data_IF_257208673646
#
_entry.id   IF_257208673646
#
_cell.length_a   1.000
_cell.length_b   1.000
_cell.length_c   1.000
_cell.angle_alpha   90.00
_cell.angle_beta   90.00
_cell.angle_gamma   90.00
#
_symmetry.space_group_name_H-M   'P 1'
#
loop_
_entity.id
_entity.type
_entity.pdbx_description
1 polymer ?
#
# COMPACT_ATOMS: atom_id res chain seq x y z
N UNK A 1 11.91 -41.40 -41.81
CA UNK A 1 12.68 -41.02 -42.30
C UNK A 1 12.36 -39.79 -42.75
N UNK A 2 13.58 -38.94 -42.59
CA UNK A 2 13.42 -37.56 -43.34
C UNK A 2 13.62 -37.55 -44.45
N UNK A 3 13.64 -35.97 -45.23
CA UNK A 3 14.67 -35.14 -44.56
C UNK A 3 14.64 -33.34 -44.63
N UNK A 4 15.58 -32.73 -44.19
CA UNK A 4 16.08 -31.56 -43.82
C UNK A 4 15.43 -30.68 -45.17
N UNK A 5 15.86 -29.69 -45.31
CA UNK A 5 16.97 -28.54 -45.89
C UNK A 5 17.10 -26.76 -45.19
N UNK A 6 17.96 -26.64 -45.54
CA UNK A 6 18.99 -24.77 -45.18
C UNK A 6 18.59 -24.23 -46.46
N UNK A 7 18.32 -22.79 -46.42
CA UNK A 7 19.19 -22.11 -47.13
C UNK A 7 18.39 -20.33 -47.24
N UNK A 8 19.53 -19.33 -46.24
CA UNK A 8 19.92 -18.81 -46.73
C UNK A 8 20.37 -17.82 -48.15
N UNK A 9 19.75 -16.68 -48.17
CA UNK A 9 20.67 -15.73 -49.26
C UNK A 9 21.37 -14.24 -48.27
N UNK A 10 22.30 -13.53 -49.04
CA UNK A 10 23.21 -13.08 -48.57
C UNK A 10 23.10 -11.92 -49.66
N UNK A 11 23.82 -10.71 -49.47
CA UNK A 11 24.20 -9.64 -50.69
C UNK A 11 24.83 -8.37 -49.61
N UNK A 12 25.90 -8.33 -48.77
CA UNK A 12 26.71 -7.90 -49.35
C UNK A 12 27.18 -6.49 -50.08
N UNK A 13 27.24 -5.16 -49.33
CA UNK A 13 28.63 -4.79 -49.28
C UNK A 13 29.01 -3.89 -50.68
N UNK A 14 29.52 -2.67 -50.66
CA UNK A 14 30.83 -2.20 -51.10
C UNK A 14 31.26 -0.92 -50.29
N UNK A 15 32.26 -0.45 -49.75
CA UNK A 15 32.92 0.32 -49.04
C UNK A 15 33.41 1.74 -49.58
N UNK A 16 34.41 2.22 -48.72
CA UNK A 16 35.14 3.42 -49.32
C UNK A 16 34.55 4.98 -48.72
N UNK A 17 35.34 5.74 -48.08
CA UNK A 17 36.84 5.78 -47.62
C UNK A 17 36.60 7.08 -46.33
N UNK A 18 38.07 6.50 -45.46
CA UNK A 18 39.18 7.91 -45.18
C UNK A 18 39.60 8.43 -45.69
N UNK A 19 40.44 10.03 -45.64
CA UNK A 19 41.42 9.69 -44.36
C UNK A 19 41.34 11.37 -43.97
N UNK A 20 42.60 11.99 -43.32
CA UNK A 20 43.33 11.24 -42.13
C UNK A 20 43.58 13.16 -41.17
N UNK A 21 44.75 12.73 -40.28
CA UNK A 21 45.11 13.79 -39.55
C UNK A 21 44.68 13.92 -38.19
N UNK A 22 45.80 13.43 -37.08
CA UNK A 22 47.48 13.48 -36.78
C UNK A 22 46.85 14.54 -35.55
N UNK A 23 47.61 14.81 -34.28
CA UNK A 23 48.53 13.95 -33.48
C UNK A 23 49.21 15.23 -32.49
N UNK A 24 49.05 14.68 -31.12
CA UNK A 24 50.76 15.34 -30.20
C UNK A 24 50.03 15.37 -28.83
N UNK A 25 50.23 14.11 -27.81
CA UNK A 25 51.35 14.24 -27.04
C UNK A 25 51.43 15.47 -25.99
N UNK A 26 51.38 15.09 -24.72
CA UNK A 26 52.34 15.13 -23.54
C UNK A 26 52.30 14.39 -22.55
N UNK A 27 53.25 13.56 -22.09
CA UNK A 27 53.01 12.59 -20.69
C UNK A 27 54.56 13.94 -19.72
N UNK A 28 54.28 13.57 -18.78
CA UNK A 28 55.36 13.41 -17.78
C UNK A 28 56.28 14.98 -17.15
N UNK A 29 56.22 15.01 -16.20
CA UNK A 29 56.84 14.54 -14.57
C UNK A 29 57.06 15.55 -13.62
N UNK A 30 57.24 14.68 -12.77
CA UNK A 30 58.08 14.96 -11.23
C UNK A 30 58.18 16.12 -10.84
N UNK A 31 58.92 16.35 -9.46
CA UNK A 31 59.35 15.48 -8.22
C UNK A 31 59.20 15.90 -6.72
N UNK A 32 59.65 15.36 -5.51
CA UNK A 32 60.41 14.12 -5.04
C UNK A 32 60.05 14.13 -4.03
N UNK A 33 60.02 12.63 -3.48
CA UNK A 33 61.17 11.79 -2.74
C UNK A 33 61.65 11.99 -1.60
N UNK A 34 61.27 11.25 -0.28
CA UNK A 34 61.79 10.20 1.01
C UNK A 34 61.64 9.18 1.22
N UNK A 35 62.64 8.36 1.38
CA UNK A 35 62.77 6.72 1.41
C UNK A 35 62.87 6.36 2.88
N UNK A 36 62.26 5.21 2.92
CA UNK A 36 63.03 4.04 3.88
C UNK A 36 62.73 3.05 3.79
N UNK A 37 63.12 1.69 3.61
CA UNK A 37 62.55 0.20 3.93
C UNK A 37 63.02 -0.17 5.21
N UNK A 38 61.64 -0.56 5.94
CA UNK A 38 62.08 -2.33 5.42
C UNK A 38 61.33 -3.13 7.07
N UNK A 39 60.73 -4.49 6.65
CA UNK A 39 59.89 -5.59 7.28
C UNK A 39 59.25 -5.49 8.66
N UNK A 40 58.06 -5.97 8.45
CA UNK A 40 57.48 -7.20 9.29
C UNK A 40 56.25 -7.51 9.04
N UNK A 41 55.82 -8.49 8.31
CA UNK A 41 54.76 -9.86 8.09
C UNK A 41 54.15 -9.24 10.00
N UNK A 42 52.99 -8.87 10.09
CA UNK A 42 52.59 -9.13 10.96
C UNK A 42 51.10 -9.21 10.32
N UNK A 43 50.52 -10.25 9.76
CA UNK A 43 49.09 -10.61 9.82
C UNK A 43 48.26 -10.61 10.71
N UNK A 44 47.63 -9.22 10.62
CA UNK A 44 46.49 -9.22 11.78
C UNK A 44 45.08 -8.27 11.55
N UNK A 45 44.86 -8.79 10.24
CA UNK A 45 43.92 -8.14 9.83
C UNK A 45 42.68 -9.06 10.80
N UNK A 46 42.15 -8.41 11.64
CA UNK A 46 41.59 -8.51 12.69
C UNK A 46 40.01 -8.65 12.01
N UNK A 47 39.87 -9.23 11.68
CA UNK A 47 38.43 -10.25 11.20
C UNK A 47 37.42 -10.00 12.27
N UNK A 48 36.96 -8.97 12.57
CA UNK A 48 35.93 -8.04 13.28
C UNK A 48 34.74 -8.76 12.25
N UNK A 49 34.39 -9.64 12.43
CA UNK A 49 32.84 -10.64 12.24
C UNK A 49 32.15 -9.61 12.35
N UNK A 50 32.05 -8.65 11.53
CA UNK A 50 30.61 -7.63 11.16
C UNK A 50 29.09 -8.45 11.28
N UNK A 51 29.30 -8.99 12.57
CA UNK A 51 27.78 -9.62 13.29
C UNK A 51 26.42 -9.47 12.23
N UNK A 52 25.97 -9.71 11.64
CA UNK A 52 25.48 -9.92 10.30
C UNK A 52 23.75 -9.29 11.16
N UNK A 53 23.51 -8.13 10.65
CA UNK A 53 22.12 -7.72 11.54
C UNK A 53 21.22 -8.79 11.72
N UNK A 54 20.63 -9.04 13.50
CA UNK A 54 19.67 -10.08 13.38
C UNK A 54 18.24 -9.49 13.36
N UNK A 55 18.21 -8.22 12.55
CA UNK A 55 16.91 -7.74 12.20
C UNK A 55 16.92 -7.02 10.89
N UNK A 56 16.27 -8.00 9.81
CA UNK A 56 16.20 -7.03 8.59
C UNK A 56 15.04 -6.22 8.54
N UNK A 57 15.03 -5.52 7.19
CA UNK A 57 13.67 -4.51 7.17
C UNK A 57 13.56 -5.37 5.26
N UNK A 58 12.37 -5.31 5.06
CA UNK A 58 12.03 -5.34 4.08
C UNK A 58 11.54 -4.38 2.73
N UNK A 59 11.57 -4.98 1.85
CA UNK A 59 10.71 -3.57 0.96
C UNK A 59 9.37 -3.22 1.10
N UNK A 60 8.59 -3.52 2.01
CA UNK A 60 7.06 -3.05 2.19
C UNK A 60 7.55 -2.36 3.63
N UNK A 61 9.24 -2.17 4.06
CA UNK A 61 9.35 -2.03 5.46
C UNK A 61 9.01 -2.37 6.70
N UNK A 62 8.60 -3.90 6.77
CA UNK A 62 8.12 -3.94 7.65
C UNK A 62 9.59 -4.82 8.40
N UNK A 63 9.86 -5.09 9.70
CA UNK A 63 10.81 -5.42 10.14
C UNK A 63 11.35 -7.01 10.66
N UNK A 64 11.79 -7.78 10.24
CA UNK A 64 11.91 -9.09 10.80
C UNK A 64 13.22 -9.59 11.53
N UNK A 65 13.31 -10.46 12.91
CA UNK A 65 14.09 -11.49 13.19
C UNK A 65 14.08 -12.18 12.54
N UNK A 66 15.66 -12.81 12.07
CA UNK A 66 15.66 -14.09 11.36
C UNK A 66 17.38 -15.01 12.09
N UNK A 67 17.38 -14.23 13.12
CA UNK A 67 18.95 -15.15 13.72
C UNK A 67 17.87 -16.56 14.19
N UNK A 68 17.33 -16.89 14.33
CA UNK A 68 16.62 -18.23 14.84
C UNK A 68 16.73 -19.24 13.62
N UNK A 69 16.84 -18.43 12.51
CA UNK A 69 16.84 -19.20 11.39
C UNK A 69 18.11 -19.75 10.65
N UNK A 70 18.28 -21.02 9.77
CA UNK A 70 19.32 -21.31 9.57
C UNK A 70 20.28 -20.67 8.91
N UNK A 71 21.19 -20.43 8.69
CA UNK A 71 22.43 -19.48 8.18
C UNK A 71 21.61 -19.44 6.33
N UNK A 72 21.37 -20.45 5.96
CA UNK A 72 21.11 -20.70 4.59
C UNK A 72 20.10 -19.86 4.08
N UNK A 73 18.88 -19.91 5.27
CA UNK A 73 17.83 -19.06 4.74
C UNK A 73 18.05 -17.82 4.86
N UNK A 74 18.67 -17.24 6.34
CA UNK A 74 19.08 -16.03 6.56
C UNK A 74 19.72 -15.61 5.39
N UNK A 75 20.63 -15.92 4.64
CA UNK A 75 20.89 -15.51 3.45
C UNK A 75 20.34 -15.28 2.34
N UNK A 76 19.22 -15.96 1.74
CA UNK A 76 18.71 -15.86 1.30
C UNK A 76 17.40 -15.07 1.63
N UNK A 77 17.37 -14.82 3.02
CA UNK A 77 16.34 -13.47 3.43
C UNK A 77 16.96 -12.13 3.01
N UNK A 78 18.49 -12.53 3.20
CA UNK A 78 19.04 -10.72 3.34
C UNK A 78 18.92 -10.52 1.77
N UNK A 79 19.21 -11.31 0.84
CA UNK A 79 19.39 -11.32 -0.86
C UNK A 79 18.09 -11.23 -1.29
N UNK A 80 16.85 -11.56 -0.64
CA UNK A 80 15.61 -11.26 -1.47
C UNK A 80 14.94 -10.23 -0.82
N UNK A 81 15.90 -9.43 0.06
CA UNK A 81 15.51 -8.12 0.68
C UNK A 81 16.45 -6.87 0.37
N UNK A 82 17.53 -6.88 0.17
CA UNK A 82 18.47 -6.52 -0.11
C UNK A 82 18.42 -5.66 -1.87
N UNK A 83 17.74 -6.92 -2.85
CA UNK A 83 17.80 -6.69 -3.98
C UNK A 83 16.41 -7.45 -4.11
N UNK A 84 15.19 -7.03 -4.25
CA UNK A 84 14.04 -7.55 -4.00
C UNK A 84 14.09 -7.90 -5.67
N UNK A 85 13.22 -8.71 -6.04
CA UNK A 85 13.01 -9.21 -7.38
C UNK A 85 11.93 -8.17 -8.33
N UNK A 86 12.30 -7.34 -9.43
CA UNK A 86 11.31 -6.48 -9.88
C UNK A 86 9.94 -7.64 -10.67
N UNK A 87 9.05 -7.81 -9.82
CA UNK A 87 7.62 -8.15 -9.86
C UNK A 87 6.89 -7.12 -9.97
N UNK A 88 5.86 -7.58 -10.69
CA UNK A 88 4.63 -7.18 -11.12
C UNK A 88 3.26 -7.92 -10.65
N UNK A 89 2.59 -7.87 -9.55
CA UNK A 89 1.62 -9.09 -9.94
C UNK A 89 0.36 -8.31 -10.71
N UNK A 90 0.42 -9.72 -11.64
CA UNK A 90 -0.62 -9.77 -12.32
C UNK A 90 -2.29 -9.91 -11.98
N UNK A 91 -1.84 -11.11 -11.65
CA UNK A 91 -3.88 -11.83 -11.62
C UNK A 91 -3.22 -12.92 -10.47
N UNK A 92 -4.74 -12.56 -9.50
CA UNK A 92 -5.10 -13.58 -8.67
C UNK A 92 -6.03 -14.37 -8.89
N UNK A 93 -6.67 -15.43 -8.21
CA UNK A 93 -7.73 -16.06 -7.88
C UNK A 93 -7.92 -17.15 -7.14
N UNK A 94 -8.92 -17.74 -6.58
CA UNK A 94 -8.77 -18.63 -5.83
C UNK A 94 -9.61 -19.46 -6.57
N UNK A 95 -9.00 -21.07 -6.81
CA UNK A 95 -9.24 -22.10 -7.63
C UNK A 95 -9.62 -23.30 -6.53
N UNK A 96 -11.05 -23.70 -5.98
CA UNK A 96 -11.09 -24.55 -4.99
C UNK A 96 -10.43 -23.79 -3.44
N UNK A 97 -9.02 -25.18 -3.05
CA UNK A 97 -8.76 -24.78 -1.81
C UNK A 97 -7.65 -24.12 -2.21
N UNK A 98 -7.09 -23.68 -3.07
CA UNK A 98 -6.01 -22.98 -3.40
C UNK A 98 -5.93 -21.39 -3.96
N UNK A 99 -5.11 -20.46 -3.35
CA UNK A 99 -4.80 -19.23 -3.80
C UNK A 99 -3.92 -19.19 -4.79
N UNK A 100 -3.96 -18.49 -5.69
CA UNK A 100 -2.61 -19.00 -7.25
C UNK A 100 -2.77 -17.19 -7.47
N UNK A 101 -1.32 -17.15 -7.68
CA UNK A 101 -0.60 -15.64 -8.01
C UNK A 101 0.30 -15.35 -8.87
N UNK A 102 -0.16 -14.89 -9.88
CA UNK A 102 0.88 -14.83 -11.06
C UNK A 102 1.51 -13.77 -10.94
N UNK A 103 2.57 -13.60 -11.46
CA UNK A 103 3.44 -12.91 -11.34
C UNK A 103 4.30 -12.28 -12.76
N UNK A 104 4.32 -11.28 -13.41
CA UNK A 104 5.57 -10.99 -14.25
C UNK A 104 6.57 -10.29 -14.18
N UNK A 105 7.71 -11.17 -14.83
CA UNK A 105 9.27 -10.95 -14.66
C UNK A 105 9.55 -11.13 -15.87
N UNK A 106 10.84 -11.49 -16.14
CA UNK A 106 11.15 -11.97 -17.28
C UNK A 106 10.35 -13.25 -17.59
N UNK A 107 10.21 -14.07 -17.01
CA UNK A 107 9.43 -14.88 -17.29
C UNK A 107 8.44 -15.16 -16.29
N UNK A 108 7.26 -15.53 -16.82
CA UNK A 108 5.86 -15.29 -15.53
C UNK A 108 6.42 -16.78 -14.78
N UNK A 109 5.60 -16.31 -13.70
CA UNK A 109 6.21 -17.31 -12.76
C UNK A 109 4.72 -17.55 -11.52
N UNK A 110 4.14 -18.35 -11.11
CA UNK A 110 3.00 -18.36 -10.51
C UNK A 110 3.71 -18.81 -8.72
N UNK A 111 2.58 -18.86 -7.99
CA UNK A 111 2.92 -18.89 -6.63
C UNK A 111 1.31 -19.56 -6.34
N UNK A 112 1.41 -20.20 -5.53
CA UNK A 112 0.27 -21.29 -5.07
C UNK A 112 0.26 -21.83 -3.35
N UNK A 113 -1.06 -21.36 -2.56
CA UNK A 113 -0.83 -20.77 -1.47
C UNK A 113 -2.26 -22.09 -1.11
N UNK A 114 -1.82 -23.24 -0.85
CA UNK A 114 -3.19 -23.85 -0.86
C UNK A 114 -3.59 -24.63 0.89
N UNK A 115 -4.65 -24.65 0.85
CA UNK A 115 -5.36 -25.24 2.20
C UNK A 115 -4.65 -26.69 2.54
N UNK A 116 -4.10 -26.77 3.50
CA UNK A 116 -3.57 -28.08 3.61
C UNK A 116 -4.69 -28.82 4.81
N UNK A 117 -4.85 -30.31 4.66
CA UNK A 117 -5.79 -31.06 5.72
C UNK A 117 -4.87 -30.89 7.08
N UNK A 118 -3.62 -30.45 7.33
CA UNK A 118 -3.65 -30.71 8.76
C UNK A 118 -2.99 -29.76 9.28
N UNK A 119 -3.42 -28.70 8.84
CA UNK A 119 -3.59 -27.15 9.54
C UNK A 119 -2.91 -26.46 8.77
N UNK A 120 -1.87 -27.05 8.02
CA UNK A 120 -0.84 -25.69 7.35
C UNK A 120 -0.70 -25.10 6.06
N UNK A 121 -0.84 -24.64 5.12
CA UNK A 121 -1.22 -24.24 4.24
C UNK A 121 0.39 -24.83 3.49
N UNK A 122 0.23 -25.37 2.48
CA UNK A 122 1.35 -25.66 1.56
C UNK A 122 1.44 -24.86 0.33
N UNK A 123 3.15 -24.24 0.47
CA UNK A 123 3.18 -23.29 -0.32
C UNK A 123 4.17 -23.65 -1.22
N UNK A 124 3.84 -23.30 -2.58
CA UNK A 124 5.11 -23.55 -3.88
C UNK A 124 5.34 -22.65 -4.74
N UNK A 125 6.07 -22.19 -5.35
CA UNK A 125 6.14 -21.60 -6.28
C UNK A 125 7.12 -22.48 -8.04
N UNK A 126 6.34 -21.81 -8.89
CA UNK A 126 6.85 -22.38 -10.23
C UNK A 126 8.51 -21.97 -10.60
N UNK A 127 8.99 -21.70 -9.70
CA UNK A 127 10.74 -21.52 -9.56
C UNK A 127 11.35 -23.36 -8.74
N UNK A 128 10.58 -23.78 -8.25
CA UNK A 128 11.03 -25.42 -8.14
C UNK A 128 11.63 -25.30 -6.95
N UNK A 129 11.85 -24.94 -5.99
CA UNK A 129 12.97 -24.97 -4.82
C UNK A 129 11.76 -25.38 -3.66
N UNK A 130 12.00 -26.63 -3.17
CA UNK A 130 10.96 -27.44 -2.02
C UNK A 130 11.19 -27.32 -0.62
N UNK A 131 12.91 -27.20 -0.25
CA UNK A 131 13.29 -26.79 1.10
C UNK A 131 13.71 -25.86 1.46
N UNK A 132 13.47 -24.94 0.48
CA UNK A 132 13.67 -23.17 0.97
C UNK A 132 12.92 -22.21 0.76
N UNK A 133 12.34 -21.31 0.86
CA UNK A 133 11.44 -20.11 0.97
C UNK A 133 12.61 -19.42 -0.33
N UNK A 134 11.78 -19.51 -1.98
CA UNK A 134 12.74 -18.69 -3.03
C UNK A 134 11.97 -17.03 -2.56
N UNK A 135 13.01 -16.38 -3.35
CA UNK A 135 12.58 -15.00 -3.59
C UNK A 135 11.10 -14.04 -3.56
N UNK A 136 10.38 -14.65 -4.73
CA UNK A 136 9.13 -14.47 -5.19
C UNK A 136 8.46 -14.99 -3.53
N UNK A 137 8.27 -15.92 -3.27
CA UNK A 137 7.34 -16.28 -1.74
C UNK A 137 7.91 -15.29 -0.78
N UNK A 138 8.98 -15.06 -0.80
CA UNK A 138 9.23 -14.34 0.32
C UNK A 138 8.77 -12.48 0.49
N UNK A 139 9.33 -12.29 -1.08
CA UNK A 139 8.53 -10.88 -1.69
C UNK A 139 7.19 -11.08 -1.37
N UNK A 140 6.18 -11.96 -1.79
CA UNK A 140 4.26 -11.96 -1.71
C UNK A 140 4.50 -12.01 -0.56
N UNK A 141 4.80 -12.74 0.17
CA UNK A 141 4.62 -13.58 1.87
C UNK A 141 4.80 -11.78 2.53
N UNK A 142 5.52 -10.88 1.97
CA UNK A 142 5.76 -9.93 2.98
C UNK A 142 4.48 -8.66 2.60
N UNK A 143 4.10 -8.68 0.88
CA UNK A 143 3.49 -8.36 0.54
C UNK A 143 2.18 -8.16 1.36
N UNK A 144 1.60 -9.30 1.93
CA UNK A 144 0.32 -9.99 1.89
C UNK A 144 0.42 -10.00 3.70
N UNK A 145 1.60 -9.72 4.25
CA UNK A 145 1.55 -9.39 5.86
C UNK A 145 1.77 -7.95 6.33
N UNK A 146 1.76 -7.05 5.05
CA UNK A 146 1.86 -5.52 5.19
C UNK A 146 0.29 -5.79 5.21
N UNK A 147 -1.00 -6.05 4.25
CA UNK A 147 -2.27 -5.97 4.26
C UNK A 147 -3.19 -6.45 5.66
N UNK A 148 -2.82 -7.44 5.83
CA UNK A 148 -3.68 -8.72 6.66
C UNK A 148 -3.44 -7.97 8.43
N UNK A 149 -1.52 -7.90 8.43
CA UNK A 149 -1.68 -7.83 10.30
C UNK A 149 -1.59 -6.47 10.52
N UNK A 150 -2.96 -6.44 11.23
CA UNK A 150 -3.07 -4.74 11.82
C UNK A 150 -2.91 -4.96 12.97
N UNK A 151 -2.50 -5.72 14.12
CA UNK A 151 -1.88 -5.33 15.18
C UNK A 151 -0.88 -5.31 15.07
N UNK A 152 0.27 -5.15 14.39
CA UNK A 152 1.74 -5.29 14.60
C UNK A 152 2.34 -3.56 14.90
N UNK A 153 3.03 -3.82 15.88
CA UNK A 153 3.75 -2.91 16.66
C UNK A 153 4.94 -2.45 15.74
N UNK A 154 5.11 -1.28 15.30
CA UNK A 154 5.97 -0.78 14.02
C UNK A 154 7.30 -0.70 14.84
N UNK A 155 7.33 -0.68 15.94
CA UNK A 155 8.62 -0.64 16.61
C UNK A 155 9.27 -2.66 17.39
N UNK A 156 8.36 -3.08 16.51
CA UNK A 156 8.75 -4.88 17.22
C UNK A 156 8.70 -5.80 16.09
N UNK A 157 9.91 -5.74 15.54
CA UNK A 157 10.04 -6.58 14.47
C UNK A 157 9.55 -7.93 14.23
N UNK A 158 8.88 -8.94 13.40
CA UNK A 158 8.19 -9.75 13.45
C UNK A 158 9.07 -11.01 12.68
N UNK A 159 8.76 -12.53 13.87
CA UNK A 159 9.40 -13.32 13.44
C UNK A 159 9.09 -14.33 12.49
N UNK A 160 10.26 -14.46 11.54
CA UNK A 160 10.32 -15.39 10.39
C UNK A 160 10.10 -16.61 10.70
N UNK A 161 9.29 -16.98 10.10
CA UNK A 161 9.14 -18.81 9.98
C UNK A 161 10.69 -19.41 8.87
N UNK A 162 10.99 -20.81 9.15
CA UNK A 162 11.56 -21.42 7.90
C UNK A 162 11.28 -21.09 6.50
N UNK A 163 9.71 -21.04 6.19
CA UNK A 163 8.67 -21.03 5.26
C UNK A 163 8.51 -19.82 4.56
N UNK A 164 9.27 -18.43 5.51
CA UNK A 164 9.70 -17.26 4.92
C UNK A 164 8.62 -16.33 5.36
N UNK A 165 7.82 -16.68 5.77
CA UNK A 165 6.36 -15.42 6.04
C UNK A 165 6.53 -15.49 7.74
N UNK A 166 5.88 -14.25 8.44
CA UNK A 166 6.09 -14.20 10.34
C UNK A 166 5.25 -15.04 10.96
N UNK A 167 5.58 -15.69 11.87
CA UNK A 167 4.73 -16.34 12.76
C UNK A 167 2.99 -15.82 12.85
N UNK A 168 3.22 -13.99 13.43
CA UNK A 168 2.29 -13.39 13.49
C UNK A 168 0.96 -13.10 12.39
N UNK A 169 1.28 -14.00 11.57
CA UNK A 169 0.38 -14.22 10.09
C UNK A 169 -0.68 -15.19 10.42
N UNK A 170 -0.10 -16.33 11.43
CA UNK A 170 -0.70 -17.40 11.45
C UNK A 170 -0.35 -18.80 10.00
N UNK A 171 -1.53 -19.24 9.66
CA UNK A 171 -1.60 -20.00 8.37
C UNK A 171 -1.81 -18.48 6.99
N UNK A 172 -0.83 -18.88 6.29
CA UNK A 172 -1.46 -17.85 5.24
C UNK A 172 -2.43 -18.65 4.45
N UNK A 173 -2.96 -19.62 4.07
CA UNK A 173 -4.73 -20.14 3.68
C UNK A 173 -5.19 -19.04 4.18
N UNK A 174 -5.26 -19.28 5.58
CA UNK A 174 -6.70 -18.95 6.88
C UNK A 174 -6.67 -17.67 6.78
N UNK A 175 -5.47 -16.57 6.61
CA UNK A 175 -5.04 -15.55 6.69
C UNK A 175 -5.92 -14.63 5.19
N UNK A 176 -5.35 -15.27 4.41
CA UNK A 176 -5.92 -14.87 3.17
C UNK A 176 -7.59 -14.86 3.39
N UNK A 177 -8.17 -15.95 3.67
CA UNK A 177 -9.70 -16.60 3.33
C UNK A 177 -10.23 -15.58 4.61
N UNK A 178 -9.89 -14.97 5.38
CA UNK A 178 -10.26 -13.90 6.77
C UNK A 178 -10.38 -12.32 6.24
N UNK A 179 -9.19 -12.22 5.17
CA UNK A 179 -9.24 -11.06 4.41
C UNK A 179 -9.80 -10.73 3.50
N UNK A 180 -10.24 -11.54 2.82
CA UNK A 180 -10.53 -11.74 1.42
C UNK A 180 -9.93 -11.40 0.27
N UNK A 181 -9.52 -12.31 -1.04
CA UNK A 181 -8.55 -12.15 -1.95
C UNK A 181 -8.76 -10.94 -2.52
N UNK A 182 -10.37 -10.49 -2.52
CA UNK A 182 -10.56 -9.01 -3.63
C UNK A 182 -10.04 -7.67 -2.58
N UNK A 183 -10.24 -7.96 -1.47
CA UNK A 183 -9.80 -7.00 -0.81
C UNK A 183 -8.07 -6.97 -0.45
N UNK A 184 -7.62 -8.06 -0.57
CA UNK A 184 -6.24 -8.13 -0.25
C UNK A 184 -5.19 -7.96 -1.40
N UNK A 185 -5.92 -7.91 -3.09
CA UNK A 185 -5.65 -7.78 -3.94
C UNK A 185 -5.64 -6.59 -4.45
N UNK A 186 -6.83 -5.48 -4.36
CA UNK A 186 -6.61 -3.90 -4.20
C UNK A 186 -5.27 -3.64 -3.61
N UNK A 187 -4.88 -3.95 -2.02
CA UNK A 187 -3.83 -3.60 -1.28
C UNK A 187 -2.18 -3.96 -1.94
N UNK A 188 -2.42 -5.08 -3.09
CA UNK A 188 -1.48 -5.47 -3.32
C UNK A 188 -0.96 -5.27 -5.05
N UNK A 189 -1.83 -4.12 -5.60
CA UNK A 189 -2.29 -4.13 -6.72
C UNK A 189 -2.47 -5.07 -8.48
N UNK A 190 -2.94 -5.93 -7.48
CA UNK A 190 -3.39 -7.27 -8.13
C UNK A 190 -4.75 -6.95 -8.95
N UNK A 191 -4.81 -8.06 -10.06
CA UNK A 191 -6.25 -8.01 -10.76
C UNK A 191 -7.03 -9.73 -9.98
N UNK A 192 -7.97 -9.50 -9.46
CA UNK A 192 -8.56 -10.50 -9.50
C UNK A 192 -9.30 -11.43 -10.45
N UNK A 193 -9.37 -12.40 -10.40
CA UNK A 193 -10.10 -13.29 -11.64
C UNK A 193 -10.75 -14.42 -11.28
N UNK A 194 -12.14 -14.23 -11.42
CA UNK A 194 -13.12 -15.65 -11.86
C UNK A 194 -12.80 -16.37 -12.64
N UNK A 195 -13.44 -17.29 -12.57
CA UNK A 195 -13.65 -18.57 -13.70
C UNK A 195 -14.19 -17.93 -15.07
N UNK A 196 -15.93 -17.37 -14.32
CA UNK A 196 -16.56 -16.28 -15.17
C UNK A 196 -16.12 -15.22 -15.50
N UNK A 197 -14.93 -14.21 -15.26
CA UNK A 197 -14.48 -13.02 -15.96
C UNK A 197 -13.34 -13.29 -16.54
N UNK A 198 -12.95 -14.65 -16.53
CA UNK A 198 -12.16 -14.65 -17.39
C UNK A 198 -12.21 -14.81 -18.98
N UNK A 199 -13.40 -14.87 -19.35
CA UNK A 199 -13.76 -14.39 -20.79
C UNK A 199 -14.87 -13.09 -21.30
N UNK A 200 -15.20 -12.20 -20.15
CA UNK A 200 -16.11 -11.18 -19.82
C UNK A 200 -15.26 -9.94 -20.03
N UNK A 201 -14.39 -9.73 -20.00
CA UNK A 201 -13.43 -8.86 -20.55
C UNK A 201 -13.65 -7.80 -19.61
N UNK A 202 -14.19 -8.02 -18.29
CA UNK A 202 -14.71 -6.59 -17.42
C UNK A 202 -13.53 -5.75 -16.70
N UNK A 203 -13.73 -4.84 -17.28
CA UNK A 203 -13.07 -3.59 -16.49
C UNK A 203 -12.68 -3.58 -14.98
N UNK A 204 -11.66 -3.99 -13.94
CA UNK A 204 -11.50 -4.04 -13.01
C UNK A 204 -11.95 -2.71 -12.49
N UNK A 205 -12.75 -2.85 -11.56
CA UNK A 205 -13.40 -0.89 -11.47
C UNK A 205 -12.29 -0.24 -10.19
N UNK A 206 -11.51 -1.08 -9.69
CA UNK A 206 -10.06 -0.52 -8.60
C UNK A 206 -9.10 0.02 -9.12
N UNK A 207 -8.93 -1.15 -10.57
CA UNK A 207 -7.38 -0.74 -11.34
C UNK A 207 -7.91 0.40 -12.40
N UNK A 208 -9.12 0.52 -12.79
CA UNK A 208 -9.42 2.03 -13.34
C UNK A 208 -9.33 3.26 -12.06
N UNK A 209 -9.80 3.55 -11.08
CA UNK A 209 -9.45 4.22 -10.28
C UNK A 209 -8.29 4.43 -10.01
N UNK A 210 -6.91 3.52 -10.21
CA UNK A 210 -5.72 3.89 -9.51
C UNK A 210 -5.28 4.37 -10.83
N UNK A 211 -5.35 3.55 -11.81
CA UNK A 211 -5.34 4.37 -12.97
C UNK A 211 -5.50 6.06 -13.33
N UNK A 212 -6.74 6.44 -12.83
CA UNK A 212 -7.12 7.68 -12.55
C UNK A 212 -6.66 8.62 -11.68
N UNK A 213 -5.96 8.19 -10.96
CA UNK A 213 -5.30 8.80 -9.63
C UNK A 213 -3.71 8.99 -10.09
N UNK A 214 -2.96 7.87 -10.99
CA UNK A 214 -1.40 7.91 -11.71
C UNK A 214 -1.99 9.24 -12.42
N UNK A 215 -2.43 9.53 -13.21
CA UNK A 215 -2.55 10.41 -14.28
C UNK A 215 -3.14 11.57 -13.49
N UNK A 216 -4.13 11.68 -12.49
CA UNK A 216 -4.40 12.94 -12.37
C UNK A 216 -3.12 13.30 -11.06
N UNK A 217 -2.24 12.68 -10.99
CA UNK A 217 -0.81 12.90 -10.47
C UNK A 217 -0.05 13.87 -10.88
N UNK A 218 -0.18 13.51 -12.70
CA UNK A 218 0.65 13.90 -14.06
C UNK A 218 -0.09 14.99 -13.60
N UNK A 219 -1.02 15.44 -14.04
CA UNK A 219 -1.73 16.59 -14.73
C UNK A 219 -1.97 18.14 -13.84
N UNK A 220 -2.33 17.44 -12.70
CA UNK A 220 -2.53 18.34 -11.44
C UNK A 220 -3.74 18.41 -10.57
N UNK A 221 -4.99 18.35 -11.59
CA UNK A 221 -6.30 18.08 -10.97
C UNK A 221 -5.98 17.06 -9.99
N UNK A 222 -7.25 17.39 -8.79
CA UNK A 222 -7.92 15.82 -7.77
C UNK A 222 -8.38 14.88 -8.71
N UNK A 223 -8.42 13.07 -8.33
CA UNK A 223 -8.72 12.10 -8.77
C UNK A 223 -10.08 12.30 -9.56
N UNK A 224 -10.76 13.13 -8.39
CA UNK A 224 -12.33 12.80 -8.62
C UNK A 224 -12.73 14.00 -9.91
N UNK A 225 -11.96 15.01 -10.03
CA UNK A 225 -12.35 16.29 -10.94
C UNK A 225 -11.82 15.41 -12.30
N UNK A 226 -10.66 14.49 -12.23
CA UNK A 226 -9.59 14.55 -13.46
C UNK A 226 -10.44 13.55 -14.40
N UNK A 227 -10.62 13.83 -15.86
CA UNK A 227 -11.30 13.35 -17.15
C UNK A 227 -12.27 12.50 -16.80
N UNK A 228 -13.57 12.92 -16.05
CA UNK A 228 -15.22 12.40 -16.37
C UNK A 228 -15.38 11.94 -16.91
N UNK A 229 -14.99 11.96 -18.44
CA UNK A 229 -15.45 11.18 -19.81
C UNK A 229 -14.77 10.22 -19.68
N UNK A 230 -13.39 10.08 -18.85
CA UNK A 230 -12.80 8.51 -19.03
C UNK A 230 -13.39 7.82 -18.16
N UNK A 231 -13.64 8.24 -16.82
CA UNK A 231 -13.72 7.47 -15.20
C UNK A 231 -15.15 7.62 -14.84
N UNK A 232 -15.80 8.25 -15.13
CA UNK A 232 -17.25 8.09 -15.34
C UNK A 232 -17.82 6.36 -15.56
N UNK A 233 -17.31 6.00 -16.74
CA UNK A 233 -18.03 4.85 -17.13
C UNK A 233 -16.51 3.87 -18.07
N UNK A 234 -15.68 3.78 -17.41
CA UNK A 234 -14.45 3.31 -17.90
C UNK A 234 -14.71 2.58 -18.89
N UNK A 235 -13.69 2.34 -19.88
CA UNK A 235 -14.09 0.88 -21.15
C UNK A 235 -12.30 0.57 -21.47
N UNK A 236 -12.42 -0.27 -21.34
CA UNK A 236 -10.76 -0.85 -22.21
C UNK A 236 -10.67 -0.55 -23.22
N UNK A 237 -12.28 -0.62 -24.29
CA UNK A 237 -12.12 -0.40 -25.77
C UNK A 237 -11.29 -1.50 -26.16
N UNK A 238 -11.48 -1.50 -27.84
CA UNK A 238 -10.96 -2.50 -28.72
C UNK A 238 -9.38 -1.85 -29.17
N UNK A 239 -9.11 -1.28 -28.66
CA UNK A 239 -7.59 -0.70 -28.74
C UNK A 239 -7.10 -0.25 -28.15
N UNK A 240 -5.78 -0.09 -27.80
CA UNK A 240 -4.80 0.32 -26.79
C UNK A 240 -4.61 1.70 -27.13
N UNK A 241 -3.89 1.96 -28.49
CA UNK A 241 -4.28 3.57 -28.74
C UNK A 241 -5.61 4.21 -29.11
N UNK A 242 -5.69 5.34 -28.67
CA UNK A 242 -6.93 6.06 -28.84
C UNK A 242 -6.29 7.30 -29.74
N UNK A 243 -6.57 7.76 -30.63
CA UNK A 243 -5.90 9.11 -31.54
C UNK A 243 -6.47 9.98 -30.81
N UNK A 244 -5.90 11.30 -31.01
CA UNK A 244 -5.94 12.41 -30.50
C UNK A 244 -6.71 12.69 -28.98
N UNK A 245 -6.53 11.49 -28.47
CA UNK A 245 -6.50 11.32 -26.63
C UNK A 245 -5.78 10.57 -26.19
N UNK A 246 -4.09 11.29 -25.84
CA UNK A 246 -2.61 10.55 -24.99
C UNK A 246 -3.72 10.51 -23.85
N UNK A 247 -4.60 11.25 -22.70
CA UNK A 247 -4.77 10.63 -21.36
C UNK A 247 -5.42 8.93 -21.50
N UNK A 248 -6.39 9.27 -22.56
CA UNK A 248 -6.97 8.14 -22.78
C UNK A 248 -6.24 6.85 -23.48
N UNK A 249 -5.37 7.19 -24.23
CA UNK A 249 -4.40 6.30 -24.42
C UNK A 249 -3.54 5.68 -23.40
N UNK A 250 -2.70 6.60 -22.74
CA UNK A 250 -2.22 5.96 -21.31
C UNK A 250 -2.91 5.09 -20.74
N UNK A 251 -4.16 5.44 -20.15
CA UNK A 251 -5.22 4.65 -19.00
C UNK A 251 -5.45 3.65 -19.34
N UNK A 252 -5.63 3.25 -21.21
CA UNK A 252 -5.51 2.12 -21.71
C UNK A 252 -4.46 0.83 -21.27
N UNK A 253 -3.10 1.71 -21.66
CA UNK A 253 -1.94 1.18 -21.36
C UNK A 253 -1.65 0.46 -20.20
N UNK A 254 -2.24 1.22 -18.80
CA UNK A 254 -2.05 1.26 -17.68
C UNK A 254 -3.15 0.16 -17.44
N UNK A 255 -4.38 0.09 -17.90
CA UNK A 255 -4.88 -1.41 -17.86
C UNK A 255 -4.25 -2.36 -18.47
N UNK A 256 -3.54 -2.84 -19.18
CA UNK A 256 -3.49 -3.96 -20.40
C UNK A 256 -2.03 -4.09 -19.94
N UNK A 257 -1.18 -3.23 -19.52
CA UNK A 257 0.47 -3.39 -18.83
C UNK A 257 1.04 -2.94 -17.26
N UNK A 258 1.02 -4.73 -16.59
CA UNK A 258 1.01 -4.46 -15.24
C UNK A 258 2.12 -3.90 -15.01
N UNK A 259 3.43 -4.07 -16.02
CA UNK A 259 4.71 -3.51 -15.42
C UNK A 259 4.67 -2.12 -15.69
N UNK A 260 4.28 -1.77 -17.02
CA UNK A 260 3.82 -0.30 -16.90
C UNK A 260 3.23 0.19 -15.98
N UNK A 261 2.21 0.12 -15.88
CA UNK A 261 1.41 0.49 -14.03
C UNK A 261 2.51 0.65 -12.82
N UNK A 262 3.39 -0.18 -12.60
CA UNK A 262 4.27 -0.67 -11.67
C UNK A 262 5.17 0.38 -11.50
N UNK A 263 5.65 0.68 -13.00
CA UNK A 263 6.83 1.28 -13.48
C UNK A 263 6.31 3.15 -13.12
N UNK A 264 5.42 3.25 -13.81
CA UNK A 264 4.60 4.49 -13.38
C UNK A 264 4.19 4.87 -12.19
N UNK A 265 3.98 3.95 -11.18
CA UNK A 265 3.43 4.06 -9.97
C UNK A 265 5.05 4.28 -9.33
N UNK A 266 5.90 3.92 -9.57
CA UNK A 266 7.42 3.50 -8.68
C UNK A 266 8.20 5.13 -9.23
N UNK A 267 7.48 5.86 -10.23
CA UNK A 267 8.15 7.14 -10.61
C UNK A 267 7.06 8.25 -9.83
N UNK A 268 6.27 8.00 -8.96
CA UNK A 268 4.92 8.93 -8.31
C UNK A 268 5.38 8.90 -6.78
N UNK A 269 5.52 10.75 -6.37
CA UNK A 269 5.70 11.14 -5.45
C UNK A 269 5.02 10.60 -4.00
N UNK A 270 5.28 10.35 -2.94
CA UNK A 270 4.55 9.91 -1.88
C UNK A 270 3.76 10.42 -1.20
N UNK A 271 3.52 11.71 -1.49
CA UNK A 271 2.40 12.34 -1.53
C UNK A 271 1.39 12.25 -2.45
N UNK A 272 1.43 11.53 -3.95
CA UNK A 272 0.44 11.34 -4.91
C UNK A 272 -0.84 10.54 -4.36
N UNK A 273 -1.75 10.81 -4.91
CA UNK A 273 -3.07 10.12 -4.24
C UNK A 273 -2.89 8.90 -4.20
N UNK A 274 -2.28 8.14 -5.49
CA UNK A 274 -2.36 6.32 -5.44
C UNK A 274 -0.92 5.91 -4.40
N UNK A 275 -0.30 6.60 -3.86
CA UNK A 275 0.73 6.41 -2.67
C UNK A 275 0.35 7.09 -1.39
N UNK A 276 -0.82 7.74 -1.07
CA UNK A 276 -1.06 7.76 -0.18
C UNK A 276 -1.85 6.89 0.75
N UNK A 277 -1.10 6.16 2.10
CA UNK A 277 -0.98 5.19 2.52
C UNK A 277 -2.98 5.77 3.47
N UNK A 278 -3.17 6.73 3.34
CA UNK A 278 -4.09 7.23 4.22
C UNK A 278 -5.57 7.10 3.15
N UNK A 279 -5.40 7.79 2.29
CA UNK A 279 -6.14 7.49 1.08
C UNK A 279 -6.60 5.99 0.69
N UNK A 280 -5.71 5.11 0.77
CA UNK A 280 -5.99 3.68 0.20
C UNK A 280 -6.37 2.91 1.62
N UNK A 281 -6.36 3.48 3.14
CA UNK A 281 -7.25 2.59 4.08
C UNK A 281 -8.69 2.97 4.20
N UNK A 282 -8.82 4.63 3.33
CA UNK A 282 -10.24 4.80 3.16
C UNK A 282 -10.60 4.52 2.37
N UNK A 283 -10.20 3.94 0.89
CA UNK A 283 -10.87 3.50 -0.15
C UNK A 283 -11.12 1.92 0.16
N UNK A 284 -10.24 1.05 1.09
CA UNK A 284 -10.58 0.18 1.80
C UNK A 284 -11.73 -0.37 2.28
N UNK A 285 -12.32 0.93 3.50
CA UNK A 285 -13.31 0.77 4.42
C UNK A 285 -14.21 0.98 3.11
N UNK A 286 -14.76 1.96 2.24
CA UNK A 286 -15.20 1.66 1.07
C UNK A 286 -15.75 0.78 0.50
N UNK A 287 -14.64 -0.32 0.31
CA UNK A 287 -15.00 -1.07 -0.48
C UNK A 287 -15.49 -2.29 1.11
N UNK A 288 -14.97 -2.66 2.00
CA UNK A 288 -15.40 -3.49 2.81
C UNK A 288 -16.66 -2.94 3.07
N UNK A 289 -17.20 -1.94 3.37
CA UNK A 289 -18.87 -1.48 3.59
C UNK A 289 -19.32 -1.44 2.20
N UNK A 290 -19.42 -1.71 1.49
CA UNK A 290 -20.11 -1.89 -0.10
C UNK A 290 -20.21 -3.44 -0.39
N UNK A 291 -19.61 -4.23 0.31
CA UNK A 291 -19.53 -5.49 0.52
C UNK A 291 -20.45 -5.80 1.49
N UNK A 292 -20.46 -5.31 2.57
CA UNK A 292 -20.98 -5.76 4.02
C UNK A 292 -22.71 -5.48 3.11
N UNK A 293 -22.68 -4.24 2.53
CA UNK A 293 -24.26 -3.71 2.19
C UNK A 293 -25.09 -4.61 0.70
N UNK A 294 -24.08 -5.46 -0.11
CA UNK A 294 -24.10 -6.29 -0.93
C UNK A 294 -24.93 -7.48 -0.62
N UNK A 295 -23.93 -8.24 0.66
CA UNK A 295 -23.66 -9.40 1.16
C UNK A 295 -25.38 -9.49 2.29
N UNK A 296 -25.73 -8.13 2.31
CA UNK A 296 -27.42 -8.19 3.19
C UNK A 296 -28.19 -8.44 1.76
N UNK A 297 -28.22 -8.08 0.59
CA UNK A 297 -28.88 -7.92 -0.59
C UNK A 297 -29.02 -9.31 -0.84
N UNK A 298 -28.09 -10.14 -1.21
CA UNK A 298 -27.76 -11.38 -1.56
C UNK A 298 -28.27 -12.69 -0.27
N UNK A 299 -27.57 -11.76 0.67
CA UNK A 299 -28.44 -13.36 1.84
C UNK A 299 -29.96 -13.47 1.72
N UNK A 300 -30.73 -12.00 1.03
CA UNK A 300 -32.12 -12.34 1.40
C UNK A 300 -32.44 -12.95 -0.09
N UNK A 301 -31.70 -13.96 -0.60
CA UNK A 301 -31.74 -14.39 -2.53
C UNK A 301 -30.87 -15.34 -2.67
N UNK A 302 -30.01 -15.95 -1.81
CA UNK A 302 -29.55 -17.02 -2.45
C UNK A 302 -29.04 -17.64 -1.00
N UNK A 303 -30.24 -18.87 -0.85
CA UNK A 303 -29.90 -20.22 -0.16
C UNK A 303 -29.42 -21.57 -0.94
N UNK A 304 -28.75 -20.96 -1.89
CA UNK A 304 -27.91 -22.42 -2.55
C UNK A 304 -26.70 -22.17 -3.35
N UNK A 305 -26.13 -20.86 -2.25
CA UNK A 305 -24.62 -20.37 -3.28
C UNK A 305 -23.66 -21.52 -2.82
N UNK A 306 -22.89 -22.19 -3.36
CA UNK A 306 -21.34 -23.06 -2.87
C UNK A 306 -20.81 -22.32 -1.87
N UNK A 307 -20.56 -23.39 -0.86
CA UNK A 307 -20.07 -23.11 -0.17
C UNK A 307 -18.53 -22.20 -0.07
N UNK A 308 -18.07 -20.90 -0.12
CA UNK A 308 -16.83 -20.36 0.15
C UNK A 308 -16.49 -20.68 0.67
N UNK A 309 -14.89 -20.50 0.59
CA UNK A 309 -13.81 -21.12 2.14
C UNK A 309 -13.72 -19.94 2.75
N UNK A 310 -13.62 -18.77 1.86
CA UNK A 310 -13.48 -17.12 2.31
C UNK A 310 -14.73 -16.79 3.50
N UNK A 311 -14.58 -16.14 4.67
CA UNK A 311 -15.54 -16.26 5.85
C UNK A 311 -16.60 -15.30 5.38
N UNK A 312 -17.94 -15.48 5.69
CA UNK A 312 -19.07 -14.13 5.69
C UNK A 312 -18.52 -12.69 5.80
N UNK A 313 -19.17 -11.96 4.59
CA UNK A 313 -18.85 -10.42 4.69
C UNK A 313 -19.63 -10.47 6.00
N UNK A 314 -20.27 -10.41 6.85
CA UNK A 314 -20.99 -10.35 8.19
C UNK A 314 -20.43 -8.48 8.83
N UNK A 315 -21.17 -8.15 9.61
CA UNK A 315 -20.57 -6.85 10.71
C UNK A 315 -19.31 -6.94 11.20
N UNK A 316 -19.02 -8.37 12.13
CA UNK A 316 -18.18 -8.27 12.83
C UNK A 316 -16.72 -8.32 11.65
N UNK A 317 -16.81 -9.03 10.68
CA UNK A 317 -15.76 -9.06 10.13
C UNK A 317 -15.84 -7.54 8.93
N UNK A 318 -16.72 -6.76 9.00
CA UNK A 318 -16.42 -5.05 8.39
C UNK A 318 -15.88 -4.27 9.70
N UNK A 319 -15.90 -4.68 10.50
CA UNK A 319 -15.68 -4.35 12.02
C UNK A 319 -13.94 -4.58 12.14
N UNK A 320 -14.01 -5.80 12.08
CA UNK A 320 -12.40 -6.18 12.18
C UNK A 320 -11.85 -5.51 11.24
N UNK A 321 -11.90 -5.20 9.87
CA UNK A 321 -11.21 -4.64 8.79
C UNK A 321 -11.57 -3.36 9.02
N UNK A 322 -12.42 -2.67 9.44
CA UNK A 322 -12.83 -1.11 9.88
C UNK A 322 -11.56 -0.78 11.27
N UNK A 323 -11.83 -1.58 12.13
CA UNK A 323 -10.52 -1.41 13.06
C UNK A 323 -9.41 -1.18 12.84
N UNK A 324 -8.72 -2.28 12.13
CA UNK A 324 -7.34 -2.69 11.27
C UNK A 324 -7.27 -1.74 10.49
N UNK A 325 -7.92 -0.80 9.87
CA UNK A 325 -7.59 0.31 9.20
C UNK A 325 -7.36 1.97 10.02
N UNK A 326 -7.85 1.82 11.28
CA UNK A 326 -7.83 2.93 12.15
C UNK A 326 -6.25 2.84 12.62
N UNK A 327 -6.00 1.21 13.05
CA UNK A 327 -4.88 1.35 13.69
C UNK A 327 -3.89 1.05 12.53
N UNK A 328 -3.97 0.94 11.38
CA UNK A 328 -2.81 1.16 10.49
C UNK A 328 -2.97 2.45 10.27
N UNK A 329 -3.40 3.55 10.21
CA UNK A 329 -3.41 5.22 10.00
C UNK A 329 -2.69 5.27 11.18
N UNK A 330 -3.29 4.88 12.54
CA UNK A 330 -2.51 5.10 13.85
C UNK A 330 -0.75 4.83 13.90
N UNK A 331 -1.15 3.66 13.32
CA UNK A 331 0.47 3.18 13.10
C UNK A 331 1.55 3.93 12.25
N UNK A 332 0.98 4.24 10.92
CA UNK A 332 1.72 5.22 10.08
C UNK A 332 1.56 6.29 10.31
N UNK A 333 1.21 7.07 11.50
CA UNK A 333 1.16 8.11 12.38
C UNK A 333 2.39 8.19 13.42
N UNK A 334 2.66 7.14 14.07
CA UNK A 334 3.20 6.88 14.62
C UNK A 334 5.40 6.37 13.90
N UNK A 335 5.22 5.34 13.34
CA UNK A 335 6.40 4.46 12.76
C UNK A 335 7.22 4.94 11.97
N UNK A 336 7.09 6.49 11.73
CA UNK A 336 8.17 7.24 10.67
C UNK A 336 8.86 7.80 11.05
N UNK A 337 10.04 7.60 10.19
CA UNK A 337 11.62 7.56 9.95
C UNK A 337 11.66 9.48 9.58
N UNK A 338 10.57 10.19 9.39
CA UNK A 338 10.47 11.40 9.20
C UNK A 338 9.38 12.60 9.70
N UNK A 339 8.89 14.01 10.35
CA UNK A 339 8.36 14.11 10.81
C UNK A 339 6.99 14.47 9.79
N UNK A 340 5.62 14.16 10.25
CA UNK A 340 4.60 14.43 9.74
C UNK A 340 4.52 15.76 8.57
N UNK A 341 4.04 15.48 7.82
CA UNK A 341 4.37 16.77 6.91
C UNK A 341 2.92 17.51 6.64
N UNK A 342 2.23 18.53 6.70
CA UNK A 342 1.02 19.24 6.74
C UNK A 342 -0.47 18.61 6.08
N UNK A 343 0.36 18.38 4.88
CA UNK A 343 -0.90 17.49 3.24
C UNK A 343 -0.92 16.26 3.54
N UNK A 344 -0.17 15.32 4.37
CA UNK A 344 -0.40 14.05 5.50
C UNK A 344 -1.28 14.40 6.45
N UNK A 345 -0.81 14.65 7.44
CA UNK A 345 -1.79 14.94 8.48
C UNK A 345 -3.18 15.63 8.02
N UNK A 346 -3.09 16.89 6.72
CA UNK A 346 -4.62 16.69 6.60
C UNK A 346 -5.48 15.42 5.62
N UNK A 347 -4.62 14.30 5.07
CA UNK A 347 -5.19 13.37 4.60
C UNK A 347 -5.30 12.56 5.79
N UNK A 348 -4.65 12.16 6.87
CA UNK A 348 -4.76 11.19 8.21
C UNK A 348 -6.29 11.99 8.01
N UNK A 349 -6.64 13.27 8.72
CA UNK A 349 -7.64 13.68 9.59
C UNK A 349 -8.48 13.51 8.70
N UNK A 350 -8.92 13.56 7.38
CA UNK A 350 -9.74 13.73 6.20
C UNK A 350 -9.96 11.69 6.29
N UNK A 351 -9.74 11.24 6.01
CA UNK A 351 -9.71 9.49 6.07
C UNK A 351 -10.28 9.11 7.14
N UNK A 352 -10.21 9.69 8.75
CA UNK A 352 -10.62 9.04 10.00
C UNK A 352 -11.63 10.10 10.01
N UNK A 353 -12.22 10.93 9.33
CA UNK A 353 -13.61 11.80 9.62
C UNK A 353 -14.23 11.12 8.43
N UNK A 354 -14.04 10.50 7.21
CA UNK A 354 -14.46 9.64 6.90
C UNK A 354 -15.25 8.36 7.22
N UNK A 355 -14.01 7.65 7.50
CA UNK A 355 -14.81 6.46 7.93
C UNK A 355 -15.48 6.47 9.53
N UNK A 356 -15.75 7.36 10.18
CA UNK A 356 -16.25 7.97 11.40
C UNK A 356 -17.70 8.30 11.12
N UNK A 357 -18.13 8.86 9.61
CA UNK A 357 -18.93 9.31 9.29
C UNK A 357 -19.60 7.99 8.58
N UNK A 358 -18.89 7.89 7.96
CA UNK A 358 -19.42 6.29 6.84
C UNK A 358 -19.92 5.33 8.20
N UNK A 359 -19.62 4.89 8.93
CA UNK A 359 -19.77 4.19 10.40
C UNK A 359 -21.10 4.29 10.96
N UNK A 360 -20.95 6.04 11.44
CA UNK A 360 -21.92 6.66 12.01
C UNK A 360 -23.51 6.76 11.02
N UNK A 361 -23.17 6.75 10.13
CA UNK A 361 -24.38 7.00 8.54
C UNK A 361 -25.11 5.74 9.06
N UNK A 362 -24.33 4.25 9.33
CA UNK A 362 -25.16 2.95 9.26
C UNK A 362 -25.93 2.15 10.69
N UNK A 363 -26.48 3.52 11.21
CA UNK A 363 -27.02 2.87 12.78
C UNK A 363 -27.85 1.79 12.00
N UNK A 364 -27.98 0.62 11.38
CA UNK A 364 -28.97 -0.12 10.85
C UNK A 364 -28.84 -2.04 11.11
N UNK A 365 -29.78 -2.28 11.50
CA UNK A 365 -29.28 -3.98 11.70
C UNK A 365 -29.29 -4.76 10.01
N UNK A 366 -28.48 -4.75 9.67
CA UNK A 366 -27.28 -5.19 8.53
C UNK A 366 -28.27 -7.18 8.33
N UNK A 367 -27.78 -7.74 9.35
CA UNK A 367 -28.15 -9.39 9.25
C UNK A 367 -29.02 -9.75 10.51
N UNK A 368 -29.02 -11.25 10.09
CA UNK A 368 -29.52 -11.89 11.33
C UNK A 368 -28.42 -12.24 12.50
N UNK A 369 -27.84 -11.81 13.44
CA UNK A 369 -26.81 -12.06 14.30
C UNK A 369 -27.15 -12.53 15.58
N UNK A 370 -26.57 -13.08 16.30
CA UNK A 370 -26.65 -13.60 17.38
C UNK A 370 -27.31 -12.56 18.69
N UNK A 371 -26.47 -11.70 18.37
CA UNK A 371 -26.19 -10.81 19.15
C UNK A 371 -26.49 -8.93 18.46
N UNK A 372 -27.29 -7.98 19.37
CA UNK A 372 -27.37 -7.06 18.63
C UNK A 372 -26.41 -5.98 17.58
N UNK A 373 -24.62 -6.87 18.15
CA UNK A 373 -23.57 -6.35 18.05
C UNK A 373 -23.47 -6.60 16.75
N UNK A 374 -23.56 -8.05 16.57
CA UNK A 374 -23.10 -8.58 14.90
C UNK A 374 -23.92 -8.15 14.19
N UNK A 375 -25.29 -7.66 14.41
CA UNK A 375 -26.17 -6.87 13.58
C UNK A 375 -25.56 -5.61 13.00
N UNK A 376 -25.47 -4.85 13.60
CA UNK A 376 -25.25 -2.89 13.69
C UNK A 376 -24.16 -2.86 13.44
N UNK A 377 -23.53 -2.35 12.55
CA UNK A 377 -21.95 -1.99 12.70
C UNK A 377 -21.47 -0.38 12.95
N UNK A 378 -22.65 0.32 13.95
CA UNK A 378 -22.31 1.06 14.27
C UNK A 378 -22.39 0.99 16.26
N UNK A 379 -23.55 0.23 16.14
CA UNK A 379 -23.32 -0.30 17.74
C UNK A 379 -21.99 -1.31 17.58
N UNK A 380 -21.18 -2.45 17.23
CA UNK A 380 -20.27 -2.82 17.02
C UNK A 380 -18.81 -2.22 17.46
N UNK A 381 -18.75 -0.77 16.88
CA UNK A 381 -18.11 -0.15 16.66
C UNK A 381 -17.94 1.45 17.43
N UNK A 382 -18.96 2.13 17.81
CA UNK A 382 -19.74 3.10 18.62
C UNK A 382 -20.53 2.77 19.74
N UNK A 383 -21.68 2.36 19.64
CA UNK A 383 -22.87 2.73 20.25
C UNK A 383 -22.79 1.66 21.76
N UNK A 384 -22.20 0.66 21.50
CA UNK A 384 -22.41 -0.31 22.47
C UNK A 384 -20.98 0.13 23.61
N UNK A 385 -19.83 -0.13 22.95
CA UNK A 385 -18.51 -0.05 23.43
C UNK A 385 -17.27 1.43 23.86
N UNK A 386 -17.30 1.57 24.91
CA UNK A 386 -16.85 2.88 25.57
C UNK A 386 -15.40 2.82 25.40
N UNK A 387 -14.94 2.63 23.71
CA UNK A 387 -13.35 2.75 23.06
C UNK A 387 -13.37 4.23 22.43
N UNK A 388 -12.17 4.32 22.43
CA UNK A 388 -11.66 5.37 21.83
C UNK A 388 -11.84 5.38 20.21
N UNK A 389 -12.24 4.32 19.30
CA UNK A 389 -12.10 4.71 18.11
C UNK A 389 -11.65 5.35 17.79
N UNK A 390 -11.88 6.02 15.91
CA UNK A 390 -11.49 6.95 15.60
C UNK A 390 -10.73 8.26 16.30
N UNK A 391 -11.48 8.72 17.41
CA UNK A 391 -11.33 9.74 18.56
C UNK A 391 -9.97 9.53 18.84
N UNK A 392 -9.72 8.66 19.45
CA UNK A 392 -8.03 8.35 19.95
C UNK A 392 -7.46 8.73 18.98
N UNK A 393 -7.49 8.27 17.80
CA UNK A 393 -6.16 8.70 16.30
C UNK A 393 -6.36 10.58 16.21
N UNK A 394 -7.23 10.74 15.99
CA UNK A 394 -8.05 12.10 15.56
C UNK A 394 -7.14 13.61 16.60
N UNK A 395 -7.18 13.02 17.53
CA UNK A 395 -6.97 13.70 18.96
C UNK A 395 -4.94 14.09 18.53
N UNK A 396 -4.62 13.35 18.31
CA UNK A 396 -3.17 12.98 17.33
C UNK A 396 -3.22 14.15 16.44
N UNK A 397 -3.88 14.67 15.94
CA UNK A 397 -3.84 15.73 14.32
C UNK A 397 -4.89 17.12 14.75
N UNK A 398 -4.50 17.56 16.19
CA UNK A 398 -5.52 19.08 16.31
C UNK A 398 -5.41 20.04 15.23
N UNK A 399 -4.46 20.41 14.74
CA UNK A 399 -4.34 21.32 13.67
C UNK A 399 -5.17 21.10 12.15
N UNK A 400 -4.47 19.75 11.91
CA UNK A 400 -5.41 19.15 10.36
C UNK A 400 -6.74 19.10 10.59
N UNK A 401 -7.18 18.54 11.99
CA UNK A 401 -8.61 17.90 12.20
C UNK A 401 -9.47 18.75 12.34
N UNK A 402 -9.01 20.26 12.69
CA UNK A 402 -9.84 21.62 12.87
C UNK A 402 -9.95 21.87 11.47
N UNK A 403 -9.55 21.43 10.60
CA UNK A 403 -10.59 21.99 9.50
C UNK A 403 -11.34 21.14 9.30
N UNK A 404 -11.95 20.10 9.83
CA UNK A 404 -13.01 19.14 9.01
C UNK A 404 -14.08 19.42 10.77
N UNK A 405 -13.90 20.21 11.37
CA UNK A 405 -14.48 21.16 12.35
C UNK A 405 -16.51 21.15 12.22
N UNK A 406 -16.72 21.57 10.83
CA UNK A 406 -18.09 20.97 10.52
C UNK A 406 -18.84 19.90 10.32
N UNK A 407 -18.06 19.35 9.58
CA UNK A 407 -17.94 17.64 9.76
C UNK A 407 -18.50 16.55 11.27
N UNK A 408 -17.64 17.38 11.84
CA UNK A 408 -17.35 16.22 13.49
C UNK A 408 -18.78 16.84 13.81
N UNK A 409 -18.80 18.44 13.95
CA UNK A 409 -20.26 18.38 14.93
C UNK A 409 -21.45 17.85 14.21
N UNK A 410 -21.47 17.98 13.15
CA UNK A 410 -22.81 17.19 12.74
C UNK A 410 -22.41 15.58 12.62
N UNK A 411 -21.44 15.06 12.55
CA UNK A 411 -21.51 12.97 12.83
C UNK A 411 -21.87 13.17 14.75
N UNK A 412 -21.28 14.87 15.92
CA UNK A 412 -21.93 14.12 17.03
C UNK A 412 -23.59 14.14 17.12
N UNK A 413 -23.65 15.09 16.31
CA UNK A 413 -25.44 15.72 16.18
C UNK A 413 -25.94 14.14 16.38
N UNK A 414 -25.21 13.54 14.99
CA UNK A 414 -25.88 12.32 14.53
C UNK A 414 -25.64 11.24 15.85
N UNK A 415 -24.72 10.72 15.93
CA UNK A 415 -24.38 10.02 17.50
C UNK A 415 -24.83 10.11 18.39
N UNK A 416 -25.55 12.00 18.99
CA UNK A 416 -26.58 12.22 19.76
C UNK A 416 -28.07 11.27 19.78
N UNK A 417 -28.34 11.46 18.85
CA UNK A 417 -29.46 10.98 18.16
C UNK A 417 -30.14 9.54 18.29
N UNK A 418 -28.63 8.69 17.74
CA UNK A 418 -28.59 7.48 17.71
C UNK A 418 -28.10 6.65 18.97
N UNK A 419 -27.85 7.58 20.01
CA UNK A 419 -27.13 7.26 21.32
C UNK A 419 -25.51 6.76 20.90
N UNK A 420 -24.87 7.06 22.09
CA UNK A 420 -23.48 6.24 22.22
C UNK A 420 -23.07 6.35 23.91
N UNK A 421 -22.04 5.49 24.48
CA UNK A 421 -21.76 5.28 25.48
C UNK A 421 -21.20 7.01 25.96
N UNK A 422 -21.61 7.33 27.41
CA UNK A 422 -21.35 8.60 27.88
C UNK A 422 -19.97 8.89 28.22
N UNK A 423 -19.03 8.32 27.98
CA UNK A 423 -17.65 8.34 28.23
C UNK A 423 -17.06 8.78 26.58
N UNK A 424 -17.77 7.96 25.66
CA UNK A 424 -16.67 8.33 24.08
C UNK A 424 -17.70 9.29 23.73
N UNK A 425 -19.08 9.97 24.44
CA UNK A 425 -19.65 11.35 23.73
C UNK A 425 -19.01 12.36 24.27
N UNK A 426 -18.30 11.91 25.67
CA UNK A 426 -17.64 13.21 26.61
C UNK A 426 -16.06 13.56 26.06
N UNK A 427 -15.42 12.21 25.28
CA UNK A 427 -14.23 12.08 25.18
C UNK A 427 -14.05 13.07 23.83
N UNK A 428 -15.73 13.14 22.27
CA UNK A 428 -15.71 13.59 21.45
C UNK A 428 -15.67 15.23 21.29
N UNK A 429 -16.64 16.02 22.65
CA UNK A 429 -17.44 16.87 23.21
C UNK A 429 -15.72 17.22 23.54
N UNK A 430 -14.92 16.92 23.81
CA UNK A 430 -13.97 17.56 24.28
C UNK A 430 -12.58 17.61 23.38
N UNK A 431 -12.73 17.05 22.58
CA UNK A 431 -11.97 16.71 21.26
C UNK A 431 -12.43 18.04 20.33
N UNK A 432 -13.42 18.33 20.18
CA UNK A 432 -14.09 19.49 19.11
C UNK A 432 -13.58 20.53 20.06
N UNK A 433 -13.71 20.91 21.20
CA UNK A 433 -13.45 21.56 22.26
C UNK A 433 -11.34 22.48 22.17
N UNK A 434 -10.82 21.65 21.78
CA UNK A 434 -9.54 21.88 21.37
C UNK A 434 -9.90 21.86 20.11
N UNK A 435 -10.27 21.27 19.63
CA UNK A 435 -10.06 21.51 17.89
C UNK A 435 -10.53 23.34 17.62
N UNK A 436 -11.26 23.83 18.14
CA UNK A 436 -12.04 25.15 18.61
C UNK A 436 -10.99 25.96 18.90
N UNK A 437 -10.12 25.77 19.80
CA UNK A 437 -9.12 26.26 20.73
C UNK A 437 -7.75 26.36 19.54
N UNK A 438 -7.98 25.49 18.96
CA UNK A 438 -6.33 24.94 17.96
C UNK A 438 -6.59 26.54 16.59
N UNK A 439 -7.74 26.03 16.01
CA UNK A 439 -8.90 27.23 15.31
C UNK A 439 -8.11 28.24 15.40
N UNK A 440 -8.40 28.96 16.69
CA UNK A 440 -8.44 30.49 16.66
C UNK A 440 -7.23 31.03 17.59
N UNK A 441 -6.30 29.81 17.78
CA UNK A 441 -4.82 30.14 18.07
C UNK A 441 -4.01 30.62 16.67
N UNK A 442 -4.21 30.12 15.62
CA UNK A 442 -3.70 30.52 14.02
C UNK A 442 -3.24 31.59 13.51
N UNK A 443 -4.46 32.53 13.84
CA UNK A 443 -4.95 33.77 13.51
C UNK A 443 -3.96 34.90 14.05
N UNK A 444 -3.27 34.97 14.61
CA UNK A 444 -2.37 36.46 15.02
C UNK A 444 -0.60 36.45 15.60
N UNK A 445 -0.37 36.68 14.33
CA UNK A 445 0.77 38.02 14.49
C UNK A 445 0.99 37.93 13.18
N UNK A 446 0.27 39.07 12.28
CA UNK A 446 0.99 40.58 11.88
C UNK A 446 0.92 41.40 12.83
N UNK A 447 1.75 41.77 13.19
CA UNK A 447 1.92 42.79 13.94
C UNK A 447 2.54 44.12 12.88
N UNK A 448 1.74 44.73 12.12
CA UNK A 448 1.30 45.90 11.12
C UNK A 448 1.49 46.95 12.59
N UNK A 449 3.26 46.99 12.30
CA UNK A 449 3.14 48.73 13.26
C UNK A 449 3.56 49.74 12.17
N UNK A 450 2.12 50.46 12.60
CA UNK A 450 2.51 51.42 11.65
C UNK A 450 1.44 52.48 12.44
N UNK A 451 2.24 53.47 12.89
CA UNK A 451 1.97 54.89 13.68
C UNK A 451 3.03 55.06 14.01
N UNK A 452 3.80 56.58 13.23
CA UNK A 452 2.94 57.88 12.76
C UNK A 452 3.12 59.24 13.61
N UNK A 453 4.15 59.68 13.44
CA UNK A 453 4.38 61.23 13.88
C UNK A 453 5.71 61.48 13.67
N UNK A 454 5.96 62.72 12.91
CA UNK A 454 7.01 63.96 12.68
C UNK A 454 7.90 63.88 13.64
N UNK A 455 9.31 64.40 13.43
CA UNK A 455 9.52 65.51 13.54
C UNK A 455 10.97 66.00 13.12
N UNK A 456 11.69 66.69 11.97
CA UNK A 456 12.18 67.42 11.48
C UNK A 456 13.97 67.50 11.99
N UNK A 457 14.77 67.12 11.05
CA UNK A 457 16.11 68.45 10.44
C UNK A 457 17.00 68.42 12.03
N UNK A 458 17.83 67.70 11.33
CA UNK A 458 19.54 68.92 11.18
C UNK A 458 20.53 67.90 10.64
N UNK A 459 20.75 68.74 9.72
CA UNK A 459 22.72 68.83 8.98
C UNK A 459 23.26 68.90 10.13
N UNK A 460 24.93 68.57 10.21
CA UNK A 460 25.51 68.82 10.24
C UNK A 460 27.03 68.12 9.55
N UNK A 461 27.99 68.96 9.64
CA UNK A 461 29.18 68.45 8.41
C UNK A 461 30.03 67.24 8.10
#
# INVERSE_FOLDING_TARGET
>A
MPPETRSRARAESRAQSRPAGSSQYLEHESSSESSSESESDSDDASDFEDESPAVVRSPSKLAYLIDHLPVSTQNAVRDAFKEPPRIALQKCRLINDTYAFQMTELVTRSIRIRASGDGTSQLSCSCGHDDEPCEHLLWLLDQIVKQTVYDQDAAKPLKMTNRGFPREMGDPFQNIARHHLDLLADGIHCQVVTPDSEYDNELDPYRAEEARELLSSVCGPAPEDYRPDIFTRPSTGKKVLKRHDLDRTVFRMLLDNHQFFHYFRSLCHPTDPINDPFRKLSQRVDHVLRDLDASTTTSATLANAVPSREIPRDVVWAATHILGAVRLIKNELYARDRPLQPAEAISAARSLVHILDAVVSRNRDVHPGADRRSRNLYLSLVGDRDQDFVIGVLSLLPEAASQFLNNLEAILDQIGVHGAPAGYAARFRALLDRLRASSRGSGLKRSVQGQGTERKSKRMK
#
